data_IF_584292601654
#
_entry.id   IF_584292601654
#
_cell.length_a   1.000
_cell.length_b   1.000
_cell.length_c   1.000
_cell.angle_alpha   90.00
_cell.angle_beta   90.00
_cell.angle_gamma   90.00
#
_symmetry.space_group_name_H-M   'P 1'
#
loop_
_entity.id
_entity.type
_entity.pdbx_description
1 polymer ?
#
# COMPACT_ATOMS: atom_id res chain seq x y z
N UNK A 1 1.60 17.54 -8.45
CA UNK A 1 1.11 16.21 -8.53
C UNK A 1 1.86 14.85 -8.01
N UNK A 2 1.35 14.63 -7.24
CA UNK A 2 1.58 13.34 -6.03
C UNK A 2 2.64 12.24 -6.81
N UNK A 3 2.83 11.72 -8.00
CA UNK A 3 3.35 10.82 -8.36
C UNK A 3 4.68 11.63 -8.46
N UNK A 4 4.85 12.61 -9.12
CA UNK A 4 6.19 13.71 -9.52
C UNK A 4 6.87 14.17 -8.26
N UNK A 5 6.72 14.28 -6.57
CA UNK A 5 6.91 14.38 -5.77
C UNK A 5 7.43 13.45 -4.87
N UNK A 6 6.92 12.29 -5.80
CA UNK A 6 7.53 10.23 -5.30
C UNK A 6 8.73 10.88 -6.11
N UNK A 7 9.54 11.43 -7.18
CA UNK A 7 9.88 11.17 -8.19
C UNK A 7 9.58 9.12 -8.89
N UNK A 8 8.36 8.95 -9.19
CA UNK A 8 7.52 8.49 -9.71
C UNK A 8 7.50 8.31 -11.55
N UNK A 9 7.43 7.83 -12.46
CA UNK A 9 7.04 8.05 -14.07
C UNK A 9 5.36 7.67 -14.25
N UNK A 10 4.87 8.44 -15.36
CA UNK A 10 3.65 7.98 -15.84
C UNK A 10 3.23 6.22 -16.06
N UNK A 11 4.67 5.52 -16.31
CA UNK A 11 4.39 4.41 -16.79
C UNK A 11 4.55 3.62 -15.25
N UNK A 12 5.40 4.07 -14.48
CA UNK A 12 4.90 3.13 -13.13
C UNK A 12 4.04 3.04 -12.38
N UNK A 13 3.27 4.16 -12.82
CA UNK A 13 1.97 4.49 -11.64
C UNK A 13 0.88 3.73 -12.51
N UNK A 14 0.64 3.50 -13.83
CA UNK A 14 0.06 2.67 -14.95
C UNK A 14 0.04 0.86 -14.04
N UNK A 15 1.48 0.78 -14.35
CA UNK A 15 2.02 -0.31 -14.17
C UNK A 15 1.49 -1.09 -12.26
N UNK A 16 1.26 -0.03 -11.73
CA UNK A 16 0.91 -0.62 -9.94
C UNK A 16 -0.50 -0.27 -10.49
N UNK A 17 -1.58 0.76 -10.84
CA UNK A 17 -2.83 0.79 -10.83
C UNK A 17 -3.42 -0.34 -11.42
N UNK A 18 -2.79 -1.05 -13.00
CA UNK A 18 -2.86 -2.05 -13.89
C UNK A 18 -3.92 -1.11 -15.05
N UNK A 19 -3.27 -0.09 -15.67
CA UNK A 19 -4.13 0.71 -16.85
C UNK A 19 -2.87 1.28 -17.35
N UNK A 20 -3.46 1.63 -18.93
CA UNK A 20 -2.14 1.91 -19.68
C UNK A 20 -1.92 3.40 -19.36
N UNK A 21 -0.43 3.65 -19.87
CA UNK A 21 0.22 5.27 -19.34
C UNK A 21 -0.54 6.14 -19.89
N UNK A 22 -0.97 5.78 -21.48
CA UNK A 22 -1.80 6.78 -21.66
C UNK A 22 -3.22 7.51 -20.84
N UNK A 23 -3.69 6.77 -20.69
CA UNK A 23 -4.56 7.09 -18.89
C UNK A 23 -4.19 7.85 -17.99
N UNK A 24 -3.29 7.15 -17.70
CA UNK A 24 -2.89 8.38 -16.52
C UNK A 24 -2.14 9.47 -17.22
N UNK A 25 -1.79 9.50 -18.14
CA UNK A 25 -1.30 10.92 -18.97
C UNK A 25 -2.51 12.25 -19.16
N UNK A 26 -3.97 11.05 -19.55
CA UNK A 26 -4.88 11.57 -19.66
C UNK A 26 -6.09 12.29 -18.13
N UNK A 27 -5.53 11.54 -17.55
CA UNK A 27 -5.87 12.22 -15.59
C UNK A 27 -5.08 13.02 -15.43
N UNK A 28 -3.78 13.17 -16.12
CA UNK A 28 -2.77 14.10 -15.35
C UNK A 28 -3.29 15.74 -16.15
N UNK A 29 -3.81 15.69 -17.63
CA UNK A 29 -3.78 16.48 -18.28
C UNK A 29 -5.42 17.03 -18.19
N UNK A 30 -5.98 16.48 -17.36
CA UNK A 30 -7.31 16.60 -16.75
C UNK A 30 -8.37 16.41 -18.46
N UNK A 31 -8.03 15.50 -18.87
CA UNK A 31 -9.07 15.47 -20.11
C UNK A 31 -9.85 14.32 -19.84
N UNK A 32 -9.97 13.38 -18.68
CA UNK A 32 -10.81 12.24 -18.24
C UNK A 32 -10.54 12.05 -17.02
N UNK A 33 -11.17 11.44 -16.23
CA UNK A 33 -11.35 11.41 -14.60
C UNK A 33 -11.03 9.47 -14.43
N UNK A 34 -10.17 9.58 -13.77
CA UNK A 34 -10.38 8.63 -13.01
C UNK A 34 -11.55 7.89 -12.33
N UNK A 35 -11.80 6.64 -12.62
CA UNK A 35 -13.01 5.83 -11.83
C UNK A 35 -12.66 5.95 -10.60
N UNK A 36 -13.60 6.00 -9.29
CA UNK A 36 -13.09 5.38 -8.05
C UNK A 36 -12.73 4.86 -7.99
N UNK A 37 -12.42 3.40 -8.25
CA UNK A 37 -11.33 1.97 -8.03
C UNK A 37 -10.13 2.50 -8.45
N UNK A 38 -9.64 2.79 -9.40
CA UNK A 38 -8.37 3.69 -10.20
C UNK A 38 -7.97 4.73 -9.15
N UNK A 39 -9.09 5.36 -8.96
CA UNK A 39 -8.46 6.55 -7.71
C UNK A 39 -8.17 6.10 -6.45
N UNK A 40 -8.66 4.75 -6.14
CA UNK A 40 -8.51 3.95 -4.67
C UNK A 40 -6.74 3.63 -4.70
N UNK A 41 -6.95 2.63 -6.02
CA UNK A 41 -5.37 1.80 -6.50
C UNK A 41 -4.20 3.28 -6.88
N UNK A 42 -4.38 4.21 -7.08
CA UNK A 42 -3.73 5.63 -7.05
C UNK A 42 -3.54 5.82 -5.59
N UNK A 43 -4.13 5.98 -5.00
CA UNK A 43 -3.85 6.78 -3.53
C UNK A 43 -2.93 5.65 -2.79
N UNK A 44 -3.41 4.05 -2.49
CA UNK A 44 -2.46 2.84 -2.02
C UNK A 44 -1.14 2.82 -2.87
N UNK A 45 -0.95 3.11 -4.26
CA UNK A 45 0.24 3.33 -4.69
C UNK A 45 1.14 4.54 -4.54
N UNK A 46 0.15 5.25 -4.55
CA UNK A 46 1.27 6.55 -4.01
C UNK A 46 1.08 7.00 -2.51
N UNK A 47 0.33 6.05 -1.58
CA UNK A 47 0.43 6.07 0.09
C UNK A 47 0.08 7.82 0.27
N UNK A 48 -1.28 7.58 -0.61
CA UNK A 48 -1.71 9.45 -0.34
C UNK A 48 -2.82 9.48 0.16
N UNK A 49 -3.49 10.48 0.99
CA UNK A 49 -5.03 10.40 1.66
C UNK A 49 -5.99 10.16 0.08
N UNK A 50 -7.13 9.59 0.28
CA UNK A 50 -7.76 9.55 -1.37
C UNK A 50 -8.77 10.47 -0.91
N UNK A 51 -9.60 11.48 0.06
CA UNK A 51 -10.05 12.42 0.48
C UNK A 51 -8.91 13.82 -0.53
N UNK A 52 -8.04 13.90 -0.34
CA UNK A 52 -7.17 14.57 -0.88
C UNK A 52 -6.74 14.35 -2.31
N UNK A 53 -6.31 13.72 -3.07
CA UNK A 53 -6.29 12.83 -4.07
C UNK A 53 -7.69 13.11 -4.83
N UNK A 54 -8.78 12.92 -4.60
CA UNK A 54 -10.18 13.15 -5.11
C UNK A 54 -10.93 14.90 -5.08
N UNK A 55 -10.46 15.13 -4.06
CA UNK A 55 -10.85 16.62 -3.66
C UNK A 55 -10.12 17.61 -3.69
N UNK A 56 -9.12 17.37 -3.02
CA UNK A 56 -7.73 18.53 -3.09
C UNK A 56 -8.00 19.05 -1.87
N UNK A 57 -8.57 18.80 -1.08
CA UNK A 57 -9.05 18.95 0.29
C UNK A 57 -8.16 17.58 1.37
N UNK A 58 -8.17 18.62 2.62
CA UNK A 58 -7.21 17.91 3.59
C UNK A 58 -5.85 17.69 3.20
N UNK A 59 -5.13 16.76 4.11
CA UNK A 59 -3.43 16.59 4.08
C UNK A 59 -3.71 15.44 2.86
N UNK A 60 -2.29 15.84 2.18
CA UNK A 60 -2.21 14.57 1.15
C UNK A 60 -1.19 13.67 1.34
N UNK A 61 -0.71 13.45 2.77
CA UNK A 61 -0.33 12.44 3.32
C UNK A 61 -1.46 11.80 4.54
N UNK A 62 -2.04 10.82 4.85
CA UNK A 62 -3.36 10.85 5.41
C UNK A 62 -2.74 10.00 6.36
N UNK A 63 -1.85 9.04 6.47
CA UNK A 63 -1.07 8.22 7.17
C UNK A 63 0.18 8.42 7.92
N UNK A 64 0.47 9.94 8.16
CA UNK A 64 1.71 9.87 9.21
C UNK A 64 1.77 8.59 10.03
N UNK A 65 2.27 7.76 9.99
CA UNK A 65 2.88 6.94 11.36
C UNK A 65 3.44 7.71 12.19
N UNK A 66 2.99 8.62 12.61
CA UNK A 66 3.67 8.73 14.12
C UNK A 66 2.76 7.75 15.22
N UNK A 67 4.18 7.32 15.92
CA UNK A 67 3.15 6.48 16.67
C UNK A 67 2.90 7.47 17.61
N UNK A 68 1.43 7.50 17.76
CA UNK A 68 0.92 8.12 18.63
C UNK A 68 1.51 7.70 20.33
N UNK A 69 2.38 8.71 20.40
CA UNK A 69 2.40 9.08 21.91
C UNK A 69 1.22 8.69 22.80
N UNK A 70 0.98 7.61 22.98
CA UNK A 70 -0.27 7.30 23.64
C UNK A 70 0.44 7.22 25.02
N UNK A 71 -0.39 8.35 26.04
CA UNK A 71 -0.17 8.57 27.51
C UNK A 71 -0.65 7.38 28.13
N UNK A 72 -0.32 6.33 27.81
CA UNK A 72 -0.43 4.89 28.72
C UNK A 72 -1.01 5.65 30.26
N UNK A 73 -1.77 5.25 30.87
CA UNK A 73 -2.09 5.61 32.31
C UNK A 73 -2.28 3.87 32.71
N UNK A 74 -2.14 3.27 32.30
CA UNK A 74 -1.87 1.62 32.25
C UNK A 74 -1.16 0.93 31.21
N UNK A 75 -0.25 0.38 31.72
CA UNK A 75 0.64 -0.66 31.15
C UNK A 75 -0.36 -1.43 29.71
N UNK A 76 0.03 -1.08 28.75
CA UNK A 76 -1.22 -2.09 27.57
C UNK A 76 -0.45 -3.28 27.96
N UNK A 77 -1.28 -4.36 27.60
CA UNK A 77 -1.51 -5.63 27.76
C UNK A 77 0.15 -5.88 26.47
N UNK A 78 1.03 -6.75 26.69
CA UNK A 78 1.90 -6.75 25.61
C UNK A 78 0.88 -7.01 24.13
N UNK A 79 1.25 -5.72 23.25
CA UNK A 79 0.61 -6.08 22.38
C UNK A 79 0.91 -6.82 20.69
N UNK A 80 1.33 -8.18 21.12
CA UNK A 80 1.74 -9.14 19.85
C UNK A 80 3.17 -8.91 19.91
N UNK A 81 4.27 -8.93 20.77
CA UNK A 81 5.22 -9.57 20.30
C UNK A 81 5.02 -10.69 19.90
N UNK A 82 5.62 -10.57 18.13
CA UNK A 82 5.49 -12.04 17.50
C UNK A 82 6.23 -12.99 18.23
N UNK A 83 6.55 -14.47 18.35
CA UNK A 83 7.20 -15.08 18.39
C UNK A 83 8.44 -15.29 17.55
N UNK A 84 9.37 -15.50 18.26
CA UNK A 84 10.73 -15.69 17.21
C UNK A 84 10.69 -16.30 16.18
N UNK A 85 10.23 -17.33 15.72
CA UNK A 85 9.98 -17.67 14.58
C UNK A 85 8.65 -17.20 13.70
N UNK A 86 7.65 -16.05 14.36
CA UNK A 86 7.23 -15.15 13.05
C UNK A 86 7.85 -13.97 12.55
N UNK A 87 8.57 -13.46 13.71
CA UNK A 87 9.80 -12.83 12.98
C UNK A 87 10.95 -13.04 12.57
N UNK A 88 11.40 -14.26 12.44
CA UNK A 88 12.07 -14.64 11.23
C UNK A 88 11.24 -15.15 10.05
N UNK A 89 9.98 -15.54 9.86
CA UNK A 89 9.05 -15.58 9.13
C UNK A 89 9.32 -14.18 8.27
N UNK A 90 8.47 -13.08 8.94
CA UNK A 90 8.54 -11.86 8.44
C UNK A 90 9.60 -11.50 7.91
N UNK A 91 10.76 -11.68 8.43
CA UNK A 91 12.06 -11.00 7.70
C UNK A 91 12.57 -12.19 6.36
N UNK A 92 12.19 -13.35 6.29
CA UNK A 92 12.54 -14.51 5.29
C UNK A 92 11.43 -13.81 4.52
N UNK A 93 9.99 -13.92 4.77
CA UNK A 93 9.05 -13.17 3.90
C UNK A 93 9.01 -12.06 2.81
N UNK A 94 9.62 -11.03 3.70
CA UNK A 94 10.18 -9.57 3.12
C UNK A 94 11.02 -9.83 2.27
N UNK A 95 12.38 -10.38 2.57
CA UNK A 95 12.94 -10.89 1.66
C UNK A 95 12.86 -11.23 0.26
N UNK A 96 11.80 -11.93 -0.04
CA UNK A 96 11.15 -13.00 -0.95
C UNK A 96 10.50 -11.66 -2.18
N UNK A 97 11.56 -12.42 -3.46
CA UNK A 97 10.83 -11.40 -4.28
C UNK A 97 9.11 -11.48 -5.00
N UNK A 98 8.67 -10.76 -4.97
CA UNK A 98 6.99 -10.72 -4.98
C UNK A 98 6.47 -12.02 -5.11
N UNK A 99 6.55 -12.74 -6.52
CA UNK A 99 6.38 -14.01 -6.98
C UNK A 99 6.44 -15.16 -6.56
N UNK A 100 7.53 -15.15 -5.71
CA UNK A 100 8.13 -15.96 -4.34
C UNK A 100 7.15 -16.15 -3.20
N UNK A 101 7.04 -14.91 -3.07
CA UNK A 101 5.78 -14.78 -1.66
C UNK A 101 4.70 -15.46 -2.09
N UNK A 102 4.29 -14.87 -3.34
CA UNK A 102 2.86 -15.47 -3.92
C UNK A 102 2.88 -17.37 -3.72
N UNK A 103 3.79 -17.56 -4.17
CA UNK A 103 3.73 -19.96 -4.15
C UNK A 103 4.03 -19.72 -2.67
N UNK A 104 4.60 -18.86 -2.31
CA UNK A 104 5.01 -19.37 -0.41
C UNK A 104 3.15 -19.63 0.21
N UNK A 105 2.72 -18.72 -0.02
CA UNK A 105 1.45 -18.27 0.75
C UNK A 105 0.77 -19.45 -0.24
N UNK A 106 0.52 -19.80 -1.07
CA UNK A 106 -0.43 -20.72 -1.87
C UNK A 106 0.20 -22.01 -1.42
N UNK A 107 1.15 -22.12 -1.10
CA UNK A 107 1.32 -23.39 -0.52
C UNK A 107 1.21 -23.49 0.89
N UNK A 108 1.39 -22.65 2.06
CA UNK A 108 1.20 -22.72 3.32
C UNK A 108 -0.59 -22.68 3.27
N UNK A 109 -1.16 -21.97 2.11
CA UNK A 109 -2.76 -22.12 2.27
C UNK A 109 -3.16 -23.71 1.55
N UNK A 110 -2.28 -24.55 1.07
CA UNK A 110 -2.65 -25.79 0.43
C UNK A 110 -2.59 -26.29 1.96
N UNK A 111 -1.33 -26.44 2.46
CA UNK A 111 -0.92 -27.36 3.78
C UNK A 111 -2.01 -27.19 4.76
N UNK A 112 -2.41 -26.07 4.76
CA UNK A 112 -3.82 -25.75 5.92
C UNK A 112 -4.73 -26.45 5.74
N UNK A 113 -5.39 -27.10 4.56
CA UNK A 113 -6.64 -27.08 3.81
C UNK A 113 -6.53 -28.53 4.01
N UNK A 114 -5.28 -29.22 3.85
CA UNK A 114 -4.97 -30.40 3.93
C UNK A 114 -5.48 -30.89 5.23
N UNK A 115 -6.68 -31.84 5.06
CA UNK A 115 -7.31 -32.76 6.29
C UNK A 115 -7.25 -34.09 5.70
#
# INVERSE_FOLDING_TARGET
MARKQRGRSQKWLADEVGVHQTGVAQWETGRTDPATENLSRIAQALDVNFEWLATGKGEMTGIVYEPASVVLTEALPEYNSYTEEQREFLRLFDALPKGKRETLLTFMRDWINLK
#
